data_IF_438099614084
#
_entry.id   IF_438099614084
#
_cell.length_a   1.000
_cell.length_b   1.000
_cell.length_c   1.000
_cell.angle_alpha   90.00
_cell.angle_beta   90.00
_cell.angle_gamma   90.00
#
_symmetry.space_group_name_H-M   'P 1'
#
loop_
_entity.id
_entity.type
_entity.pdbx_description
1 polymer ?
#
# COMPACT_ATOMS: atom_id res chain seq x y z
N UNK A 1 6.44 21.35 9.71
CA UNK A 1 5.35 21.73 8.91
C UNK A 1 4.19 20.71 8.79
N UNK A 2 3.41 20.37 9.50
CA UNK A 2 2.74 19.20 9.48
C UNK A 2 1.35 19.51 8.00
N UNK A 3 2.64 18.84 7.04
CA UNK A 3 2.18 18.73 5.76
C UNK A 3 0.63 16.80 5.43
N UNK A 4 -0.56 17.26 5.11
CA UNK A 4 -0.95 16.71 5.71
C UNK A 4 -0.63 15.32 4.54
N UNK A 5 -0.48 14.00 4.94
CA UNK A 5 -0.46 12.93 3.98
C UNK A 5 -1.32 12.84 2.66
N UNK A 6 -0.49 13.38 1.54
CA UNK A 6 -1.42 13.26 0.37
C UNK A 6 -1.73 12.17 -0.05
N UNK A 7 -2.47 12.09 -1.02
CA UNK A 7 -3.36 10.51 -1.15
C UNK A 7 -2.31 9.24 -2.14
N UNK A 8 -1.22 9.61 -2.73
CA UNK A 8 -0.36 8.68 -3.39
C UNK A 8 0.49 8.53 -2.20
N UNK A 9 1.04 9.54 -1.44
CA UNK A 9 1.82 8.83 -0.21
C UNK A 9 1.12 7.70 0.87
N UNK A 10 -0.20 7.60 1.02
CA UNK A 10 -1.17 7.03 1.71
C UNK A 10 -1.14 5.49 1.08
N UNK A 11 -1.37 5.53 -0.46
CA UNK A 11 -1.64 4.40 -1.34
C UNK A 11 -0.17 3.92 -0.94
N UNK A 12 1.04 4.42 -1.02
CA UNK A 12 2.62 4.20 -1.27
C UNK A 12 2.54 3.20 0.46
N UNK A 13 2.19 3.97 1.53
CA UNK A 13 1.98 3.33 2.75
C UNK A 13 2.12 2.12 3.05
N UNK A 14 0.59 1.64 2.46
CA UNK A 14 -0.11 0.44 2.38
C UNK A 14 1.04 -0.46 1.79
N UNK A 15 0.62 -0.26 0.08
CA UNK A 15 1.44 -1.24 -0.53
C UNK A 15 2.80 -1.39 0.15
N UNK A 16 4.11 -0.22 0.67
CA UNK A 16 4.83 -1.08 1.29
C UNK A 16 5.12 -1.83 2.54
N UNK A 17 3.85 -1.42 3.52
CA UNK A 17 3.44 -2.21 4.38
C UNK A 17 3.46 -3.83 4.12
N UNK A 18 2.80 -4.14 3.09
CA UNK A 18 2.45 -5.42 2.15
C UNK A 18 3.99 -5.73 1.50
N UNK A 19 4.48 -4.94 1.22
CA UNK A 19 5.84 -5.12 0.74
C UNK A 19 6.87 -5.89 1.69
N UNK A 20 6.73 -5.04 2.82
CA UNK A 20 7.96 -5.43 3.90
C UNK A 20 7.38 -7.20 4.63
N UNK A 21 5.97 -6.99 4.86
CA UNK A 21 5.83 -8.29 4.96
C UNK A 21 5.52 -9.64 3.90
N UNK A 22 7.15 -9.80 3.62
CA UNK A 22 7.07 -10.93 2.89
C UNK A 22 6.24 -10.83 1.72
N UNK A 23 5.47 -9.25 1.44
CA UNK A 23 4.70 -9.97 -0.02
C UNK A 23 2.84 -10.56 0.73
N UNK A 24 2.88 -11.00 2.00
CA UNK A 24 2.06 -11.64 2.35
C UNK A 24 1.10 -11.31 4.06
N UNK A 25 0.52 -10.06 3.93
CA UNK A 25 -0.26 -9.94 5.25
C UNK A 25 -2.07 -10.08 5.30
N UNK A 26 -2.08 -10.33 6.41
CA UNK A 26 -3.61 -9.99 7.07
C UNK A 26 -4.21 -8.94 6.65
N UNK A 27 -5.31 -8.73 6.21
CA UNK A 27 -5.97 -7.50 6.39
C UNK A 27 -6.52 -6.88 7.75
N UNK A 28 -6.29 -7.45 8.96
CA UNK A 28 -6.68 -6.79 10.20
C UNK A 28 -4.89 -6.31 10.22
N UNK A 29 -3.91 -6.76 10.43
CA UNK A 29 -2.56 -6.37 10.84
C UNK A 29 -2.31 -4.90 9.48
N UNK A 30 -3.21 -5.33 8.82
CA UNK A 30 -2.63 -4.02 7.49
C UNK A 30 -3.35 -3.42 7.62
N UNK A 31 -4.51 -2.87 7.88
CA UNK A 31 -5.78 -1.73 9.16
C UNK A 31 -4.71 -1.49 10.17
N UNK A 32 -4.39 -1.67 10.95
CA UNK A 32 -3.84 -1.70 12.06
C UNK A 32 -2.11 -0.91 11.76
N UNK A 33 -1.52 -0.98 11.25
CA UNK A 33 -0.17 -0.63 10.95
C UNK A 33 -0.06 0.66 9.49
N UNK A 34 -1.60 0.59 8.82
CA UNK A 34 -1.75 1.92 7.83
C UNK A 34 -1.24 2.83 8.43
N UNK A 35 -2.28 2.91 9.64
CA UNK A 35 -2.46 4.48 10.70
C UNK A 35 -3.45 5.42 9.99
N UNK A 36 -4.18 4.58 9.08
CA UNK A 36 -5.54 5.18 8.96
C UNK A 36 -6.85 4.78 9.70
N UNK A 37 -7.78 5.54 9.97
CA UNK A 37 -9.34 5.13 10.36
C UNK A 37 -9.71 4.22 9.21
N UNK A 38 -10.55 3.12 10.40
CA UNK A 38 -11.02 2.41 9.30
C UNK A 38 -12.10 2.53 8.30
N UNK A 39 -12.80 3.15 8.17
CA UNK A 39 -13.37 3.77 6.89
C UNK A 39 -12.44 4.89 5.90
N UNK A 40 -10.99 4.58 5.93
CA UNK A 40 -10.49 5.24 5.34
C UNK A 40 -9.78 4.52 4.76
N UNK A 41 -9.74 3.31 5.49
CA UNK A 41 -8.53 2.15 4.79
C UNK A 41 -9.21 1.56 4.07
N UNK A 42 -10.59 0.97 4.30
CA UNK A 42 -12.15 0.51 3.46
C UNK A 42 -12.23 1.00 2.16
N UNK A 43 -11.84 2.47 2.18
CA UNK A 43 -12.27 3.08 0.77
C UNK A 43 -10.76 2.91 0.06
N UNK A 44 -9.66 3.18 0.42
CA UNK A 44 -8.50 2.69 -0.44
C UNK A 44 -8.27 1.14 -0.73
N UNK A 45 -8.19 0.63 0.48
CA UNK A 45 -8.29 -1.06 0.18
C UNK A 45 -9.13 -1.14 -1.03
N UNK A 46 -10.36 -0.97 -0.87
CA UNK A 46 -11.54 -1.53 -2.41
C UNK A 46 -11.12 -1.29 -3.80
N UNK A 47 -10.28 0.57 -3.36
CA UNK A 47 -9.49 0.96 -4.88
C UNK A 47 -8.24 0.33 -4.72
N UNK A 48 -7.05 -0.03 -4.25
CA UNK A 48 -6.38 -0.91 -4.66
C UNK A 48 -6.51 -2.06 -5.42
N UNK A 49 -7.77 -3.13 -4.76
CA UNK A 49 -8.23 -4.23 -5.22
C UNK A 49 -8.75 -3.62 -6.58
N UNK A 50 -9.46 -3.33 -6.83
CA UNK A 50 -10.35 -2.39 -7.87
C UNK A 50 -9.30 -2.12 -9.25
N UNK A 51 -8.44 -1.64 -8.86
CA UNK A 51 -7.13 -1.20 -9.99
C UNK A 51 -6.11 -2.09 -9.87
N UNK A 52 -6.01 -3.50 -9.26
CA UNK A 52 -4.81 -4.27 -9.36
C UNK A 52 -4.12 -4.11 -9.39
N UNK A 53 -3.86 -3.08 -7.93
CA UNK A 53 -2.73 -2.78 -7.29
C UNK A 53 -1.93 -3.91 -6.18
N UNK A 54 -3.46 -4.41 -5.56
CA UNK A 54 -2.77 -5.72 -5.07
C UNK A 54 -4.19 -6.71 -4.72
N UNK A 55 -3.74 -7.91 -4.58
CA UNK A 55 -4.97 -9.23 -4.32
C UNK A 55 -4.84 -9.77 -3.44
N UNK A 56 -6.16 -10.63 -3.17
CA UNK A 56 -6.54 -10.94 -2.02
C UNK A 56 -5.97 -12.43 -2.56
N UNK A 57 -5.36 -13.57 -1.65
CA UNK A 57 -5.09 -14.70 -1.77
C UNK A 57 -5.85 -15.57 -0.36
N UNK A 58 -5.71 -17.36 -0.63
CA UNK A 58 -6.74 -17.64 0.70
C UNK A 58 -5.39 -18.61 0.68
N UNK A 59 -4.70 -19.08 1.43
CA UNK A 59 -4.20 -20.12 2.21
C UNK A 59 -4.73 -21.23 2.29
N UNK A 60 -4.06 -22.27 2.64
CA UNK A 60 -4.46 -24.12 2.30
C UNK A 60 -5.39 -23.90 3.84
N UNK A 61 -4.95 -23.53 4.51
CA UNK A 61 -5.79 -23.35 5.96
C UNK A 61 -7.46 -22.54 5.95
N UNK A 62 -7.43 -21.62 4.70
CA UNK A 62 -8.98 -21.20 4.61
C UNK A 62 -8.61 -19.32 4.84
N UNK A 63 -7.33 -19.38 5.27
CA UNK A 63 -6.95 -17.94 5.65
C UNK A 63 -6.74 -16.75 4.53
N UNK A 64 -7.21 -15.54 4.54
CA UNK A 64 -7.19 -14.44 3.80
C UNK A 64 -5.80 -13.92 4.34
N UNK A 65 -4.78 -13.43 3.29
CA UNK A 65 -4.17 -12.62 2.94
C UNK A 65 -4.19 -11.86 1.85
N UNK A 66 -3.08 -10.40 1.70
CA UNK A 66 -3.42 -9.57 1.18
C UNK A 66 -2.01 -9.33 0.15
N UNK A 67 -1.50 -9.50 -1.02
CA UNK A 67 0.10 -9.49 -1.84
C UNK A 67 -0.26 -8.47 -2.95
N UNK A 68 0.57 -8.40 -3.03
CA UNK A 68 1.15 -7.04 -4.59
C UNK A 68 0.83 -7.72 -5.38
N UNK A 69 0.34 -6.82 -6.20
CA UNK A 69 0.48 -7.57 -8.16
C UNK A 69 1.59 -6.76 -8.08
N UNK A 70 2.62 -7.21 -10.14
CA UNK A 70 3.43 -6.22 -10.26
C UNK A 70 2.91 -4.92 -10.79
N UNK A 71 1.81 -4.44 -10.65
CA UNK A 71 1.24 -3.41 -10.95
C UNK A 71 1.51 -2.36 -9.50
N UNK A 72 1.42 -3.00 -8.23
CA UNK A 72 1.56 -2.77 -6.85
C UNK A 72 2.78 -2.51 -6.49
N UNK A 73 4.00 -3.72 -7.17
CA UNK A 73 5.47 -3.18 -7.03
C UNK A 73 5.62 -1.88 -8.18
N UNK A 74 5.37 -2.13 -9.15
CA UNK A 74 5.58 -1.07 -10.52
C UNK A 74 5.51 0.59 -9.55
N UNK A 75 4.39 0.44 -8.97
CA UNK A 75 3.70 1.67 -8.15
C UNK A 75 4.93 2.45 -7.17
N UNK A 76 5.45 1.31 -6.01
CA UNK A 76 6.39 1.41 -5.38
C UNK A 76 7.58 1.83 -5.93
N UNK A 77 7.84 1.10 -7.22
CA UNK A 77 9.47 1.75 -7.99
C UNK A 77 9.02 2.91 -8.52
N UNK A 78 7.97 3.23 -9.02
CA UNK A 78 7.26 4.70 -9.76
C UNK A 78 7.84 5.96 -8.88
N UNK A 79 6.64 5.54 -7.28
CA UNK A 79 7.00 6.79 -6.94
C UNK A 79 8.18 7.14 -5.98
N UNK A 80 9.34 6.03 -5.94
CA UNK A 80 10.51 6.02 -5.43
C UNK A 80 11.05 7.26 -6.66
N UNK A 81 10.88 6.80 -7.53
CA UNK A 81 11.69 7.30 -8.43
C UNK A 81 11.28 9.45 -8.14
N UNK A 82 9.93 9.00 -8.41
CA UNK A 82 9.54 10.90 -8.28
C UNK A 82 9.82 11.53 -6.95
N UNK A 83 10.28 10.80 -5.42
CA UNK A 83 10.82 11.06 -4.61
C UNK A 83 12.72 11.37 -4.57
N UNK A 84 13.07 10.74 -5.38
CA UNK A 84 14.28 10.66 -5.34
C UNK A 84 14.82 11.81 -6.17
N UNK A 85 14.16 12.63 -7.23
CA UNK A 85 13.99 13.19 -8.39
C UNK A 85 13.55 14.72 -7.16
N UNK A 86 12.65 14.62 -6.15
CA UNK A 86 12.01 15.89 -5.83
C UNK A 86 13.20 16.19 -4.49
N UNK A 87 13.95 15.33 -4.35
CA UNK A 87 15.07 15.19 -3.66
C UNK A 87 16.39 15.96 -4.33
N UNK A 88 16.46 15.31 -5.51
CA UNK A 88 17.85 15.71 -6.20
C UNK A 88 17.50 17.49 -6.68
N UNK A 89 16.81 17.97 -6.93
CA UNK A 89 15.92 18.84 -7.11
C UNK A 89 16.02 19.88 -6.02
N UNK A 90 15.67 19.64 -4.90
CA UNK A 90 15.32 20.26 -3.14
C UNK A 90 14.20 20.76 -3.52
N UNK A 91 12.93 20.13 -3.70
CA UNK A 91 11.45 20.50 -3.90
C UNK A 91 10.73 20.12 -2.97
#
# INVERSE_FOLDING_TARGET
MNRKRDRLAVIRDILKIIAENHNSVKPTPLLRESNLSSARFAEYYSELLAKGLVKEIVDERGRNYVTLTDKGFSYLEKYSQIINFINEFGL
#
